data_IF_348879118090
#
_entry.id   IF_348879118090
#
_cell.length_a   1.000
_cell.length_b   1.000
_cell.length_c   1.000
_cell.angle_alpha   90.00
_cell.angle_beta   90.00
_cell.angle_gamma   90.00
#
_symmetry.space_group_name_H-M   'P 1'
#
loop_
_entity.id
_entity.type
_entity.pdbx_description
1 polymer ?
#
# COMPACT_ATOMS: atom_id res chain seq x y z
N UNK A 1 -22.32 -9.64 -4.21
CA UNK A 1 -21.09 -8.72 -4.33
C UNK A 1 -20.10 -8.88 -4.98
N UNK A 2 -19.75 -8.03 -6.40
CA UNK A 2 -19.25 -8.80 -7.35
C UNK A 2 -17.86 -8.16 -7.25
N UNK A 3 -17.47 -9.33 -6.97
CA UNK A 3 -15.83 -9.56 -7.87
C UNK A 3 -14.99 -8.75 -8.12
N UNK A 4 -13.74 -8.43 -7.33
CA UNK A 4 -12.46 -7.93 -7.47
C UNK A 4 -11.54 -8.13 -9.17
N UNK A 5 -11.17 -7.49 -9.60
CA UNK A 5 -10.18 -7.65 -10.75
C UNK A 5 -9.02 -7.49 -9.74
N UNK A 6 -8.17 -8.50 -9.85
CA UNK A 6 -6.89 -8.84 -9.21
C UNK A 6 -5.93 -8.96 -10.18
N UNK A 7 -5.01 -7.83 -11.00
CA UNK A 7 -4.27 -7.64 -11.74
C UNK A 7 -3.06 -8.30 -11.14
N UNK A 8 -2.26 -9.52 -11.65
CA UNK A 8 -0.97 -10.04 -10.85
C UNK A 8 -0.13 -9.59 -11.73
N UNK A 9 0.93 -8.75 -11.11
CA UNK A 9 2.46 -8.46 -11.59
C UNK A 9 3.04 -9.79 -12.21
N UNK A 10 3.64 -9.95 -13.56
CA UNK A 10 3.65 -11.02 -14.00
C UNK A 10 5.49 -11.51 -13.48
N UNK A 11 6.22 -10.61 -13.02
CA UNK A 11 7.77 -10.70 -12.62
C UNK A 11 8.43 -9.76 -12.25
N UNK A 12 8.69 -9.77 -10.50
CA UNK A 12 9.60 -8.55 -10.00
C UNK A 12 10.48 -8.34 -10.89
N UNK A 13 10.50 -6.80 -11.29
CA UNK A 13 11.62 -6.67 -12.24
C UNK A 13 11.41 -5.15 -12.41
N UNK A 14 12.79 -4.54 -12.52
CA UNK A 14 12.81 -3.10 -12.84
C UNK A 14 12.49 -3.30 -14.90
N UNK A 15 11.73 -2.15 -15.05
CA UNK A 15 11.05 -2.15 -16.34
C UNK A 15 10.27 -2.99 -16.56
N UNK A 16 9.19 -3.76 -15.11
CA UNK A 16 8.42 -4.91 -15.80
C UNK A 16 6.56 -4.78 -16.40
N UNK A 17 6.77 -5.35 -17.26
CA UNK A 17 5.43 -5.01 -18.31
C UNK A 17 4.74 -6.06 -17.24
N UNK A 18 3.52 -5.41 -17.46
CA UNK A 18 1.98 -5.80 -16.35
C UNK A 18 1.72 -6.73 -17.72
N UNK A 19 1.19 -7.39 -17.29
CA UNK A 19 -0.01 -8.75 -18.58
C UNK A 19 -0.87 -9.36 -17.91
N UNK A 20 -2.05 -8.64 -18.18
CA UNK A 20 -2.34 -7.87 -19.34
C UNK A 20 -1.90 -6.52 -18.69
N UNK A 21 -1.66 -5.45 -19.78
CA UNK A 21 -1.14 -3.70 -19.50
C UNK A 21 -2.33 -3.60 -18.84
N UNK A 22 -1.86 -2.47 -18.02
CA UNK A 22 -3.09 -1.72 -17.01
C UNK A 22 -3.87 -1.08 -17.62
N UNK A 23 -5.19 -0.80 -17.25
CA UNK A 23 -6.12 -0.08 -18.13
C UNK A 23 -5.92 1.65 -18.08
N UNK A 24 -5.94 2.17 -19.42
CA UNK A 24 -5.55 3.23 -19.83
C UNK A 24 -6.64 4.22 -19.96
N UNK A 25 -7.83 4.13 -19.79
CA UNK A 25 -9.08 4.58 -19.28
C UNK A 25 -9.96 3.94 -18.03
N UNK A 26 -10.05 5.28 -17.28
CA UNK A 26 -10.53 5.09 -15.87
C UNK A 26 -12.04 4.95 -16.05
N UNK A 27 -12.95 4.97 -17.36
CA UNK A 27 -13.99 3.80 -17.73
C UNK A 27 -14.26 2.51 -17.66
N UNK A 28 -12.77 1.70 -17.81
CA UNK A 28 -12.36 0.13 -17.50
C UNK A 28 -12.32 -0.07 -16.29
N UNK A 29 -11.89 0.90 -15.13
CA UNK A 29 -11.54 0.67 -14.15
C UNK A 29 -13.18 0.81 -13.08
N UNK A 30 -14.72 1.41 -14.26
CA UNK A 30 -15.54 1.46 -14.10
C UNK A 30 -16.45 0.01 -13.00
N UNK A 31 -17.22 0.43 -11.99
CA UNK A 31 -17.49 -0.82 -11.14
C UNK A 31 -16.03 -1.64 -10.41
N UNK A 32 -15.19 -0.94 -10.27
CA UNK A 32 -14.35 -1.67 -8.86
C UNK A 32 -14.68 -0.66 -8.05
N UNK A 33 -14.36 -1.38 -6.73
CA UNK A 33 -14.81 -0.62 -5.62
C UNK A 33 -12.57 -0.22 -4.88
N UNK A 34 -12.28 -1.08 -5.63
CA UNK A 34 -10.30 -0.06 -5.04
C UNK A 34 -9.69 -1.36 -5.97
N UNK A 35 -8.30 -0.61 -6.34
CA UNK A 35 -7.20 -1.24 -7.13
C UNK A 35 -6.30 -1.11 -5.62
N UNK A 36 -5.60 -2.61 -6.04
CA UNK A 36 -4.17 -2.43 -5.45
C UNK A 36 -3.20 -2.57 -5.92
N UNK A 37 -2.31 -2.12 -5.72
CA UNK A 37 -0.63 -2.42 -6.01
C UNK A 37 0.00 -3.25 -5.28
N UNK A 38 0.77 -3.92 -5.68
CA UNK A 38 1.61 -4.13 -4.57
C UNK A 38 2.79 -5.03 -5.72
N UNK A 39 4.09 -4.18 -4.74
CA UNK A 39 5.40 -4.36 -5.61
C UNK A 39 5.75 -3.93 -7.31
N UNK A 40 4.37 -2.93 -7.60
CA UNK A 40 4.03 -2.18 -9.20
C UNK A 40 5.18 -0.94 -8.77
N UNK A 41 5.85 -0.80 -9.87
CA UNK A 41 6.88 0.64 -9.95
C UNK A 41 5.98 1.16 -11.06
N UNK A 42 6.21 2.87 -11.43
CA UNK A 42 5.35 4.12 -11.79
C UNK A 42 5.30 3.57 -13.64
N UNK A 43 6.00 3.47 -14.16
CA UNK A 43 6.76 2.52 -15.35
C UNK A 43 5.71 1.31 -16.41
N UNK A 44 5.48 0.59 -15.14
CA UNK A 44 4.38 -0.82 -15.09
C UNK A 44 3.18 -0.19 -15.46
N UNK A 45 2.97 1.07 -14.46
CA UNK A 45 1.51 1.56 -14.94
C UNK A 45 1.00 2.39 -16.49
N UNK A 46 2.67 2.74 -17.10
CA UNK A 46 2.42 3.91 -18.22
C UNK A 46 1.80 5.06 -17.99
N UNK A 47 2.25 6.29 -18.10
CA UNK A 47 1.36 7.51 -18.29
C UNK A 47 0.06 7.54 -18.23
N UNK A 48 -0.38 6.86 -19.09
CA UNK A 48 -2.28 6.81 -18.97
C UNK A 48 -2.69 5.83 -18.30
N UNK A 49 -2.02 5.32 -17.89
CA UNK A 49 -2.55 3.79 -16.73
C UNK A 49 -2.50 4.83 -15.23
N UNK A 50 -1.19 5.52 -14.88
CA UNK A 50 -1.57 6.43 -13.98
C UNK A 50 -2.14 7.21 -13.58
N UNK A 51 -2.60 8.23 -14.77
CA UNK A 51 -3.59 9.28 -15.07
C UNK A 51 -4.79 8.17 -14.60
N UNK A 52 -5.29 7.38 -15.49
CA UNK A 52 -6.19 6.17 -15.08
C UNK A 52 -6.78 5.88 -13.59
N UNK A 53 -5.72 5.76 -12.88
CA UNK A 53 -5.59 5.26 -11.59
C UNK A 53 -6.43 6.14 -10.78
N UNK A 54 -5.43 7.41 -11.54
CA UNK A 54 -5.67 9.01 -10.15
C UNK A 54 -7.20 9.23 -10.86
N UNK A 55 -7.65 9.15 -11.59
CA UNK A 55 -9.49 9.22 -12.28
C UNK A 55 -9.61 8.20 -11.36
N UNK A 56 -9.64 7.08 -11.28
CA UNK A 56 -10.17 6.63 -10.71
C UNK A 56 -10.70 6.67 -9.15
N UNK A 57 -9.07 7.12 -8.58
CA UNK A 57 -9.20 7.54 -7.17
C UNK A 57 -10.02 8.73 -7.03
N UNK A 58 -10.04 9.94 -7.74
CA UNK A 58 -10.77 11.03 -7.55
C UNK A 58 -12.03 10.62 -7.89
N UNK A 59 -12.64 9.93 -8.65
CA UNK A 59 -13.99 9.33 -8.33
C UNK A 59 -14.87 8.48 -7.75
N UNK A 60 -13.86 8.06 -6.31
CA UNK A 60 -14.55 7.84 -5.68
C UNK A 60 -13.83 5.97 -4.79
N UNK A 61 -13.04 5.95 -6.29
CA UNK A 61 -11.90 4.63 -6.02
C UNK A 61 -11.15 4.30 -4.75
N UNK A 62 -11.09 3.57 -4.22
CA UNK A 62 -9.82 2.98 -3.32
C UNK A 62 -8.52 2.30 -3.94
N UNK A 63 -7.54 3.08 -3.66
CA UNK A 63 -6.13 2.54 -4.09
C UNK A 63 -5.35 2.42 -3.12
N UNK A 64 -5.20 1.11 -2.80
CA UNK A 64 -4.11 0.84 -1.81
C UNK A 64 -2.39 0.69 -2.61
N UNK A 65 -1.66 0.82 -1.70
CA UNK A 65 -0.25 0.57 -2.49
C UNK A 65 0.20 0.14 -1.19
N UNK A 66 0.42 -1.27 -1.51
CA UNK A 66 1.41 -2.38 -1.14
C UNK A 66 3.43 -1.93 -1.03
N UNK A 67 4.41 -2.30 0.35
CA UNK A 67 5.81 -2.25 0.10
C UNK A 67 5.84 -3.21 -0.58
N UNK A 68 7.11 -3.19 -1.23
CA UNK A 68 7.85 -4.34 -2.13
C UNK A 68 8.90 -3.76 -2.37
N UNK A 69 10.02 -4.55 -3.34
CA UNK A 69 11.12 -4.21 -3.44
C UNK A 69 11.18 -3.12 -4.77
N UNK A 70 10.59 -2.50 -5.43
CA UNK A 70 10.06 -1.91 -6.29
C UNK A 70 8.85 -0.63 -5.92
N UNK A 71 8.60 -1.07 -4.69
CA UNK A 71 7.61 0.46 -4.34
C UNK A 71 8.42 1.91 -3.37
N UNK A 72 7.50 2.75 -4.04
CA UNK A 72 7.87 3.54 -3.34
C UNK A 72 9.19 4.64 -4.00
N UNK A 73 10.17 4.44 -3.01
CA UNK A 73 11.87 5.13 -3.57
C UNK A 73 12.24 4.78 -4.56
N UNK A 74 11.90 3.02 -4.86
CA UNK A 74 12.62 2.50 -6.05
C UNK A 74 11.77 2.78 -7.47
N UNK A 75 10.08 3.17 -6.88
CA UNK A 75 9.16 2.72 -8.05
C UNK A 75 9.13 4.16 -9.28
N UNK A 76 9.94 5.34 -9.25
CA UNK A 76 9.94 6.24 -9.82
C UNK A 76 8.65 7.21 -9.87
N UNK A 77 7.96 7.22 -8.92
CA UNK A 77 6.98 7.59 -8.64
C UNK A 77 7.05 9.25 -8.26
N UNK A 78 8.42 10.01 -8.10
CA UNK A 78 8.37 11.20 -7.94
C UNK A 78 7.59 11.87 -9.47
N UNK A 79 7.66 13.09 -9.67
CA UNK A 79 6.84 14.28 -10.28
C UNK A 79 5.74 13.01 -11.79
N UNK A 80 5.66 12.68 -10.66
CA UNK A 80 4.06 11.92 -11.38
C UNK A 80 2.47 12.02 -10.58
N UNK A 81 1.29 11.48 -11.62
CA UNK A 81 0.10 11.34 -10.50
C UNK A 81 0.39 10.43 -9.30
N UNK A 82 1.23 9.48 -9.27
CA UNK A 82 1.32 9.01 -8.13
C UNK A 82 1.58 9.32 -6.72
N UNK A 83 3.03 10.16 -7.52
CA UNK A 83 3.69 11.08 -5.98
C UNK A 83 2.32 11.93 -5.33
N UNK A 84 1.13 12.63 -6.37
CA UNK A 84 0.23 13.22 -6.29
C UNK A 84 -0.60 13.07 -5.18
N UNK A 85 -1.60 11.77 -5.45
CA UNK A 85 -2.33 10.95 -4.88
C UNK A 85 -1.74 10.07 -3.47
N UNK A 86 -0.56 10.45 -3.07
CA UNK A 86 -0.54 8.92 -2.45
C UNK A 86 -0.05 9.75 -0.98
N UNK A 87 -0.41 9.32 0.11
CA UNK A 87 -0.56 9.92 1.48
C UNK A 87 0.72 10.32 2.07
N UNK A 88 1.55 9.91 1.86
CA UNK A 88 3.25 9.63 2.54
C UNK A 88 4.06 10.59 1.21
N UNK A 89 5.04 10.67 1.48
CA UNK A 89 6.26 10.90 0.76
C UNK A 89 7.55 9.75 1.20
N UNK A 90 8.08 9.68 0.02
CA UNK A 90 9.87 8.90 0.46
C UNK A 90 11.13 9.50 0.38
N UNK A 91 12.11 9.33 0.89
CA UNK A 91 13.09 10.02 0.53
C UNK A 91 13.80 9.47 -0.64
N UNK A 92 13.40 9.34 -1.79
CA UNK A 92 13.80 8.49 -2.89
C UNK A 92 14.81 7.54 -2.61
N UNK A 93 15.11 6.59 -3.66
CA UNK A 93 16.07 5.61 -3.73
C UNK A 93 16.50 4.91 -2.29
N UNK A 94 16.25 3.67 -2.21
CA UNK A 94 16.81 2.97 -0.93
C UNK A 94 16.02 3.23 0.27
N UNK A 95 15.04 3.44 0.04
CA UNK A 95 14.11 4.03 1.10
C UNK A 95 13.28 2.90 1.80
N UNK A 96 13.67 1.40 1.58
CA UNK A 96 13.10 0.74 2.23
C UNK A 96 14.37 -0.04 3.33
N UNK A 97 14.43 -0.64 4.62
CA UNK A 97 15.34 -0.87 5.23
C UNK A 97 14.66 -1.96 6.26
N UNK A 98 15.77 -2.56 6.91
CA UNK A 98 15.86 -3.81 7.89
C UNK A 98 15.98 -3.59 9.17
N UNK A 99 14.30 -3.39 9.57
CA UNK A 99 14.57 -3.65 11.08
C UNK A 99 15.41 -3.98 12.09
N UNK A 100 15.90 -2.77 12.71
CA UNK A 100 16.94 -3.63 14.11
C UNK A 100 16.50 -4.80 14.69
N UNK A 101 15.62 -4.60 15.04
CA UNK A 101 14.69 -6.25 15.54
C UNK A 101 13.34 -6.10 14.79
N UNK A 102 12.15 -7.18 15.17
CA UNK A 102 10.95 -7.06 14.29
C UNK A 102 10.25 -5.80 15.40
N UNK A 103 9.59 -5.03 14.54
CA UNK A 103 8.55 -3.54 15.35
C UNK A 103 7.09 -4.38 15.18
N UNK A 104 6.59 -4.35 16.34
CA UNK A 104 5.18 -4.84 16.86
C UNK A 104 4.06 -3.99 15.86
N UNK A 105 3.30 -4.38 15.04
CA UNK A 105 1.93 -3.39 14.98
C UNK A 105 1.20 -3.21 15.99
N UNK A 106 0.66 -1.42 15.82
CA UNK A 106 -0.08 -1.37 16.72
C UNK A 106 -1.00 0.13 15.87
N UNK A 107 -2.42 -0.21 15.97
CA UNK A 107 -3.68 0.40 15.58
C UNK A 107 -3.33 1.82 16.33
N UNK A 108 -3.78 2.82 15.22
CA UNK A 108 -4.15 3.67 16.20
C UNK A 108 -5.30 4.18 16.81
N UNK A 109 -5.05 5.05 17.77
CA UNK A 109 -6.30 4.53 19.05
C UNK A 109 -7.44 5.42 18.67
N UNK A 110 -7.77 6.28 17.64
CA UNK A 110 -8.56 6.84 16.94
C UNK A 110 -9.79 6.13 15.62
N UNK A 111 -8.62 5.24 15.71
CA UNK A 111 -8.92 4.66 14.50
C UNK A 111 -9.91 3.15 14.63
N UNK A 112 -11.28 3.25 14.71
CA UNK A 112 -11.85 2.01 15.47
C UNK A 112 -12.40 0.81 14.60
N UNK A 113 -12.59 1.61 13.07
CA UNK A 113 -12.39 0.19 12.33
C UNK A 113 -11.29 -0.92 12.64
N UNK A 114 -9.90 -0.37 12.79
CA UNK A 114 -9.30 -2.02 13.67
C UNK A 114 -9.66 -2.60 14.54
N UNK A 115 -10.36 -2.23 15.12
CA UNK A 115 -10.50 -2.05 16.39
C UNK A 115 -11.52 -4.16 16.34
N UNK A 116 -11.43 -5.34 17.63
CA UNK A 116 -11.48 -6.68 17.04
C UNK A 116 -10.63 -7.10 16.38
N UNK A 117 -9.50 -6.91 15.56
CA UNK A 117 -8.44 -7.62 15.01
C UNK A 117 -7.86 -8.85 15.89
N UNK A 118 -7.17 -9.52 15.54
CA UNK A 118 -6.11 -10.25 16.71
C UNK A 118 -4.94 -9.99 16.70
N UNK A 119 -5.03 -8.33 17.02
CA UNK A 119 -3.71 -7.52 17.30
C UNK A 119 -2.41 -8.38 19.02
N UNK A 120 -3.36 -9.03 19.71
CA UNK A 120 -2.20 -10.25 20.98
C UNK A 120 -1.34 -11.07 20.19
N UNK A 121 -1.84 -11.07 18.80
CA UNK A 121 -0.72 -11.88 18.09
C UNK A 121 0.58 -10.84 17.55
N UNK A 122 0.62 -10.51 17.84
CA UNK A 122 2.33 -9.22 17.69
C UNK A 122 2.25 -9.55 16.94
N UNK A 123 1.60 -9.36 15.79
CA UNK A 123 2.08 -9.48 13.82
C UNK A 123 3.03 -7.85 14.13
N UNK A 124 4.40 -8.36 13.63
CA UNK A 124 5.59 -7.43 13.21
C UNK A 124 5.95 -7.22 12.10
N UNK A 125 7.01 -6.30 11.86
CA UNK A 125 7.44 -5.79 10.74
C UNK A 125 8.92 -6.38 10.72
N UNK A 126 9.69 -7.00 9.85
CA UNK A 126 10.81 -6.84 9.65
C UNK A 126 11.48 -6.17 8.55
N UNK A 127 11.21 -5.73 7.75
CA UNK A 127 11.32 -4.31 6.98
C UNK A 127 10.39 -3.90 6.26
N UNK A 128 10.91 -2.19 6.29
CA UNK A 128 10.34 -1.39 5.87
C UNK A 128 10.43 0.19 4.59
N UNK A 129 9.40 0.49 4.37
CA UNK A 129 10.01 1.84 3.73
C UNK A 129 10.10 2.91 4.45
N UNK A 130 11.07 3.87 4.81
CA UNK A 130 10.69 5.54 5.54
C UNK A 130 10.19 5.94 4.73
N UNK A 131 8.66 6.20 5.05
CA UNK A 131 7.87 7.09 4.53
C UNK A 131 7.25 8.16 6.19
N UNK A 132 7.16 9.42 5.00
CA UNK A 132 6.61 11.04 5.80
C UNK A 132 5.40 10.69 5.64
N UNK A 133 4.21 10.85 6.54
CA UNK A 133 3.24 11.06 6.29
C UNK A 133 3.03 12.74 5.91
N UNK A 134 2.10 13.10 4.97
CA UNK A 134 1.56 14.30 4.23
C UNK A 134 0.40 14.63 5.08
N UNK A 135 0.48 16.03 5.21
CA UNK A 135 -0.36 17.09 5.69
C UNK A 135 -1.81 16.49 5.53
N UNK A 136 -2.84 16.49 6.61
CA UNK A 136 -4.21 16.38 6.73
C UNK A 136 -4.24 14.28 6.01
N UNK A 137 -3.31 13.84 6.37
CA UNK A 137 -3.05 12.52 6.34
C UNK A 137 -3.58 11.76 7.22
N UNK A 138 -4.35 10.14 7.88
CA UNK A 138 -4.14 9.16 8.69
C UNK A 138 -3.53 8.24 8.95
N UNK A 139 -2.32 8.41 9.95
CA UNK A 139 -2.25 6.94 10.35
C UNK A 139 -3.13 5.83 10.92
N UNK A 140 -3.22 5.50 10.38
CA UNK A 140 -4.28 3.36 10.77
C UNK A 140 -3.49 3.00 11.60
N UNK A 141 -2.19 2.53 10.78
CA UNK A 141 -1.06 1.92 11.82
C UNK A 141 -0.19 2.05 12.20
N UNK A 142 0.99 1.60 12.88
CA UNK A 142 2.34 1.62 13.53
C UNK A 142 2.92 1.03 13.11
N UNK A 143 4.24 0.73 12.90
CA UNK A 143 5.29 -0.55 13.21
C UNK A 143 6.23 -0.14 14.51
N UNK A 144 5.83 -0.52 15.73
CA UNK A 144 7.37 0.08 16.43
C UNK A 144 7.82 1.94 16.69
N UNK A 145 5.85 2.18 16.43
CA UNK A 145 5.58 3.77 16.48
C UNK A 145 6.07 4.50 15.23
N UNK A 146 6.59 3.96 13.93
CA UNK A 146 6.82 4.18 12.99
C UNK A 146 5.56 4.43 11.84
N UNK A 147 5.05 5.06 10.88
CA UNK A 147 4.08 4.96 10.12
C UNK A 147 3.86 3.54 9.42
N UNK A 148 2.90 2.48 9.54
CA UNK A 148 2.88 1.50 8.96
C UNK A 148 2.29 1.10 8.06
N UNK A 149 0.69 1.65 8.01
CA UNK A 149 -0.60 1.98 7.25
C UNK A 149 -1.20 3.50 7.44
N UNK A 150 -1.09 4.04 6.12
CA UNK A 150 -1.47 5.63 6.28
C UNK A 150 -2.63 6.02 5.10
N UNK A 151 -3.53 6.60 5.31
CA UNK A 151 -4.48 7.16 4.40
C UNK A 151 -5.14 8.32 4.53
N UNK A 152 -4.98 8.55 3.21
CA UNK A 152 -5.50 10.24 2.44
C UNK A 152 -6.23 9.96 1.12
N UNK A 153 -7.02 11.51 1.40
CA UNK A 153 -8.29 11.97 0.35
C UNK A 153 -7.29 11.48 -0.98
N UNK A 154 -8.03 11.19 -2.15
CA UNK A 154 -8.15 11.82 -3.66
C UNK A 154 -9.33 11.67 -4.34
N UNK A 155 -9.46 13.42 -4.32
CA UNK A 155 -10.72 13.66 -4.87
C UNK A 155 -12.13 13.16 -3.74
N UNK A 156 -12.87 12.20 -4.35
CA UNK A 156 -13.77 11.82 -3.54
C UNK A 156 -13.44 10.39 -2.91
N UNK A 157 -11.74 9.54 -3.44
CA UNK A 157 -11.99 8.68 -2.82
C UNK A 157 -10.51 8.15 -1.66
N UNK A 158 -9.96 7.21 -1.77
CA UNK A 158 -9.17 7.18 -1.01
C UNK A 158 -7.87 6.37 -0.86
N UNK A 159 -6.72 6.72 -0.81
CA UNK A 159 -5.33 6.29 -1.41
C UNK A 159 -4.96 5.80 0.08
N UNK A 160 -4.39 4.11 0.46
CA UNK A 160 -3.55 3.88 1.60
C UNK A 160 -2.31 3.86 1.42
N UNK A 161 -1.33 4.03 2.02
CA UNK A 161 -0.02 3.11 1.63
C UNK A 161 0.45 2.62 2.79
N UNK A 162 0.93 1.19 2.56
CA UNK A 162 1.69 0.28 3.42
C UNK A 162 3.18 0.60 3.40
N UNK A 163 3.69 0.88 4.47
CA UNK A 163 5.14 0.70 4.68
C UNK A 163 5.87 -0.60 4.27
N UNK A 164 5.50 -1.58 5.07
CA UNK A 164 5.84 -2.85 5.64
C UNK A 164 6.20 -3.49 3.71
N UNK A 165 7.18 -4.65 4.13
CA UNK A 165 7.48 -5.38 2.41
C UNK A 165 7.03 -6.85 3.68
N UNK A 166 6.97 -7.83 2.55
CA UNK A 166 7.13 -8.87 2.57
C UNK A 166 8.83 -9.65 2.64
N UNK A 167 9.89 -8.79 3.03
CA UNK A 167 11.12 -8.90 2.88
C UNK A 167 11.62 -9.86 4.10
N UNK A 168 12.74 -10.49 3.62
CA UNK A 168 13.77 -11.15 5.35
C UNK A 168 13.01 -12.59 5.75
N UNK A 169 14.17 -12.61 6.43
CA UNK A 169 13.54 -14.45 6.94
C UNK A 169 12.89 -13.86 8.58
N UNK A 170 12.29 -14.20 9.17
CA UNK A 170 11.35 -13.94 10.43
C UNK A 170 12.22 -15.16 11.53
N UNK A 171 12.58 -14.46 12.95
CA UNK A 171 13.74 -15.31 14.21
C UNK A 171 12.52 -16.05 14.20
N UNK A 172 13.15 -17.15 15.02
CA UNK A 172 12.18 -18.41 15.57
C UNK A 172 11.05 -17.26 16.39
N UNK A 173 9.82 -18.00 16.81
CA UNK A 173 8.92 -16.96 17.18
C UNK A 173 8.60 -16.24 16.74
N UNK A 174 8.88 -15.32 15.60
CA UNK A 174 8.30 -13.94 15.46
C UNK A 174 7.11 -14.50 14.19
N UNK A 175 5.99 -13.53 14.95
CA UNK A 175 4.94 -13.44 13.95
C UNK A 175 4.43 -12.34 13.14
N UNK A 176 5.72 -12.68 12.10
CA UNK A 176 5.08 -11.73 10.60
C UNK A 176 3.96 -11.37 10.12
N UNK A 177 3.71 -10.12 10.01
CA UNK A 177 2.46 -8.94 9.37
C UNK A 177 2.18 -10.39 8.31
N UNK A 178 2.31 -9.86 7.28
CA UNK A 178 1.99 -10.93 6.18
C UNK A 178 1.39 -12.49 6.47
N UNK A 179 2.05 -13.19 7.51
CA UNK A 179 1.39 -14.62 8.12
C UNK A 179 0.41 -14.50 9.26
N UNK A 180 -0.33 -12.99 9.30
CA UNK A 180 -0.85 -12.85 10.94
C UNK A 180 -2.36 -13.21 10.25
N UNK A 181 -2.64 -13.47 11.02
CA UNK A 181 -4.35 -14.46 10.67
C UNK A 181 -5.31 -12.77 10.46
N UNK A 182 -5.21 -11.91 11.00
CA UNK A 182 -5.31 -10.53 10.94
C UNK A 182 -5.41 -9.66 9.65
N UNK A 183 -3.81 -9.97 8.98
CA UNK A 183 -3.81 -9.60 8.03
C UNK A 183 -4.77 -8.94 6.93
N UNK A 184 -5.68 -10.17 6.01
CA UNK A 184 -6.23 -10.29 5.30
C UNK A 184 -7.79 -9.26 5.80
N UNK A 185 -8.12 -9.39 6.83
CA UNK A 185 -9.31 -8.71 7.82
C UNK A 185 -8.54 -6.92 8.13
N UNK A 186 -7.71 -6.71 8.35
CA UNK A 186 -6.99 -5.63 8.07
C UNK A 186 -7.44 -4.59 6.89
N UNK A 187 -6.67 -5.42 5.50
CA UNK A 187 -7.17 -4.90 4.50
C UNK A 187 -8.46 -4.85 4.07
N UNK A 188 -9.09 -5.76 4.50
CA UNK A 188 -10.77 -5.72 4.16
C UNK A 188 -11.20 -4.33 4.82
N UNK A 189 -11.24 -4.33 6.28
CA UNK A 189 -11.42 -2.75 6.68
C UNK A 189 -10.90 -1.46 6.41
N UNK A 190 -9.78 -1.40 5.65
CA UNK A 190 -9.29 0.13 5.72
C UNK A 190 -10.03 0.21 4.01
N UNK A 191 -10.50 -1.28 3.16
CA UNK A 191 -10.77 -1.32 1.60
C UNK A 191 -12.31 -0.63 1.81
N UNK A 192 -12.93 -0.83 3.13
CA UNK A 192 -14.64 -1.21 2.94
C UNK A 192 -14.74 0.40 3.40
N UNK A 193 -14.33 1.11 3.34
CA UNK A 193 -14.54 2.31 4.22
C UNK A 193 -14.78 3.20 3.15
#
# INVERSE_FOLDING_TARGET
TKVTRVAHMATPAFNSVLNPPFPIDAAELSGLRAVVLADVDAEALSFQGRNSLHRFAEAGGTVLVLGGWVSYGESKMEDTFLEEMLPVTSPGSFDHERCKKPLPLTPAADWVAGQGLPWKEAPSVLWMHRLTPKPGTKVLVTAGGKPFLVSGACGKGKVIACAGTVLGTAPAGTKVFWGWSGWPQLLAKCLSQ
#
